data_IF_350035572796
#
_entry.id   IF_350035572796
#
_cell.length_a   1.000
_cell.length_b   1.000
_cell.length_c   1.000
_cell.angle_alpha   90.00
_cell.angle_beta   90.00
_cell.angle_gamma   90.00
#
_symmetry.space_group_name_H-M   'P 1'
#
loop_
_entity.id
_entity.type
_entity.pdbx_description
1 polymer ?
#
# COMPACT_ATOMS: atom_id res chain seq x y z
N UNK A 1 20.40 -31.57 7.58
CA UNK A 1 20.35 -30.51 8.71
C UNK A 1 20.11 -29.11 7.97
N UNK A 2 19.03 -28.47 9.01
CA UNK A 2 18.11 -27.35 8.32
C UNK A 2 18.58 -26.15 9.20
N UNK A 3 19.93 -25.16 9.09
CA UNK A 3 20.26 -24.29 9.42
C UNK A 3 19.53 -23.06 9.18
N UNK A 4 18.44 -22.60 10.55
CA UNK A 4 17.27 -21.24 10.31
C UNK A 4 18.63 -20.34 10.75
N UNK A 5 18.56 -19.39 10.22
CA UNK A 5 19.71 -18.15 10.51
C UNK A 5 18.93 -17.60 11.34
N UNK A 6 19.32 -17.03 12.99
CA UNK A 6 18.73 -16.43 14.15
C UNK A 6 18.55 -14.83 13.53
N UNK A 7 17.17 -14.53 13.70
CA UNK A 7 16.19 -13.01 13.77
C UNK A 7 16.53 -12.43 14.74
N UNK A 8 17.15 -11.12 14.84
CA UNK A 8 16.89 -10.48 16.37
C UNK A 8 16.02 -9.92 16.67
N UNK A 9 14.98 -10.00 17.94
CA UNK A 9 13.59 -9.67 17.88
C UNK A 9 14.07 -8.73 18.45
N UNK A 10 13.41 -7.45 17.79
CA UNK A 10 12.86 -6.21 18.68
C UNK A 10 11.03 -6.56 18.45
N UNK A 11 10.50 -6.81 19.56
CA UNK A 11 9.11 -6.71 19.68
C UNK A 11 8.76 -5.07 19.50
N UNK A 12 7.78 -5.57 18.09
CA UNK A 12 7.00 -5.02 17.23
C UNK A 12 5.54 -5.09 18.06
N UNK A 13 4.91 -3.94 18.98
CA UNK A 13 4.11 -4.15 19.57
C UNK A 13 2.85 -4.44 18.35
N UNK A 14 2.35 -5.50 18.08
CA UNK A 14 1.00 -6.31 17.70
C UNK A 14 0.21 -5.60 18.15
N UNK A 15 -0.53 -4.32 17.14
CA UNK A 15 -1.75 -3.76 17.29
C UNK A 15 -2.84 -4.58 17.63
N UNK A 16 -3.75 -4.00 18.56
CA UNK A 16 -5.23 -5.15 18.95
C UNK A 16 -6.01 -4.97 17.89
N UNK A 17 -6.79 -6.67 17.83
CA UNK A 17 -7.44 -6.56 16.93
C UNK A 17 -8.84 -6.03 17.42
N UNK A 18 -9.52 -5.10 16.36
CA UNK A 18 -10.82 -4.85 17.14
C UNK A 18 -11.69 -6.13 16.75
N UNK A 19 -12.46 -6.70 17.74
CA UNK A 19 -12.89 -8.35 18.63
C UNK A 19 -14.33 -7.58 17.18
N UNK A 20 -14.88 -8.62 16.82
CA UNK A 20 -16.35 -8.70 16.12
C UNK A 20 -16.88 -9.29 17.15
N UNK A 21 -18.22 -8.23 17.28
CA UNK A 21 -18.69 -8.29 18.48
C UNK A 21 -19.06 -7.92 19.73
N UNK A 22 -19.00 -6.38 19.83
CA UNK A 22 -19.76 -5.64 20.86
C UNK A 22 -21.01 -4.47 20.72
N UNK A 23 -22.34 -4.90 21.12
CA UNK A 23 -23.04 -4.12 21.00
C UNK A 23 -22.61 -2.62 21.20
N UNK A 24 -23.32 -1.40 20.19
CA UNK A 24 -22.82 -0.56 20.64
C UNK A 24 -24.48 0.41 21.52
N UNK A 25 -24.07 -0.05 22.93
CA UNK A 25 -24.99 1.12 23.66
C UNK A 25 -23.47 2.45 24.11
N UNK A 26 -23.94 3.14 23.95
CA UNK A 26 -23.62 4.52 23.96
C UNK A 26 -22.40 4.90 25.65
N UNK A 27 -21.77 5.69 25.25
CA UNK A 27 -20.96 6.17 26.60
C UNK A 27 -19.41 5.78 26.76
N UNK A 28 -18.56 6.80 25.77
CA UNK A 28 -17.17 7.09 26.23
C UNK A 28 -17.09 8.13 26.38
N UNK A 29 -16.74 8.93 28.39
CA UNK A 29 -16.42 10.34 28.53
C UNK A 29 -15.06 10.54 27.59
N UNK A 30 -14.99 11.77 27.30
CA UNK A 30 -14.81 12.69 26.46
C UNK A 30 -13.74 13.10 27.38
N UNK A 31 -12.05 12.29 27.25
CA UNK A 31 -11.00 13.15 28.37
C UNK A 31 -9.98 13.75 27.34
N UNK A 32 -10.69 15.14 27.72
CA UNK A 32 -9.56 15.78 27.04
C UNK A 32 -7.73 15.90 27.19
N UNK A 33 -7.21 15.67 25.71
CA UNK A 33 -5.88 15.73 25.82
C UNK A 33 -5.24 17.01 26.14
N UNK A 34 -4.31 17.07 27.20
CA UNK A 34 -3.94 18.56 27.59
C UNK A 34 -3.04 18.69 25.90
N UNK A 35 -3.37 19.73 25.38
CA UNK A 35 -2.12 20.04 24.49
C UNK A 35 -1.03 20.37 25.05
N UNK A 36 -0.28 19.58 24.78
CA UNK A 36 1.31 19.85 24.22
C UNK A 36 1.62 21.21 23.40
N UNK A 37 2.18 22.34 24.21
CA UNK A 37 2.49 23.15 23.13
C UNK A 37 3.48 23.20 21.91
N UNK A 38 3.36 24.06 21.03
CA UNK A 38 4.10 23.60 19.89
C UNK A 38 5.73 23.65 19.78
N UNK A 39 6.28 22.55 19.84
CA UNK A 39 7.63 22.31 20.23
C UNK A 39 7.90 22.18 18.37
N UNK A 40 8.44 23.31 18.01
CA UNK A 40 9.23 23.29 16.80
C UNK A 40 10.50 22.19 16.53
N UNK A 41 9.26 21.99 15.56
CA UNK A 41 10.07 20.74 14.99
C UNK A 41 10.53 20.95 13.51
N UNK A 42 12.15 20.79 14.07
CA UNK A 42 13.06 21.14 13.00
C UNK A 42 12.89 20.66 11.58
N UNK A 43 12.06 20.97 10.77
CA UNK A 43 11.81 20.44 8.95
C UNK A 43 12.67 19.66 8.64
N UNK A 44 12.85 17.80 9.04
CA UNK A 44 13.34 17.48 8.71
C UNK A 44 13.99 17.62 7.06
N UNK A 45 15.48 17.73 6.82
CA UNK A 45 16.12 17.93 5.53
C UNK A 45 16.48 16.99 5.46
N UNK A 46 15.64 16.28 3.83
CA UNK A 46 15.38 15.19 3.49
C UNK A 46 16.48 15.41 2.42
N UNK A 47 17.29 14.45 1.57
CA UNK A 47 18.47 14.49 0.44
C UNK A 47 17.43 14.90 -0.96
N UNK A 48 18.00 15.59 -1.62
CA UNK A 48 17.42 15.75 -2.46
C UNK A 48 17.67 14.75 -3.64
N UNK A 49 16.98 14.94 -5.02
CA UNK A 49 16.89 13.15 -5.95
C UNK A 49 18.06 13.45 -5.95
N UNK A 50 18.68 14.20 -6.73
CA UNK A 50 20.31 14.28 -7.06
C UNK A 50 20.89 14.05 -6.08
N UNK A 51 21.17 13.93 -4.78
CA UNK A 51 21.61 13.48 -4.24
C UNK A 51 21.25 11.90 -3.81
N UNK A 52 20.31 11.18 -3.74
CA UNK A 52 19.91 9.92 -3.62
C UNK A 52 20.28 9.41 -4.98
N UNK A 53 20.62 10.00 -6.47
CA UNK A 53 20.62 9.16 -7.57
C UNK A 53 22.33 9.32 -7.94
N UNK A 54 23.50 9.87 -6.86
CA UNK A 54 24.46 10.27 -7.15
C UNK A 54 25.05 9.16 -5.83
N UNK A 55 24.10 8.53 -5.13
CA UNK A 55 24.78 7.36 -3.81
C UNK A 55 24.58 6.07 -5.06
N UNK A 56 25.85 5.07 -3.99
CA UNK A 56 26.11 3.84 -4.78
C UNK A 56 25.18 2.88 -4.68
N UNK A 57 23.98 3.17 -3.41
CA UNK A 57 23.14 2.02 -3.74
C UNK A 57 22.15 2.47 -4.56
N UNK A 58 22.22 3.80 -5.33
CA UNK A 58 21.23 3.99 -6.18
C UNK A 58 20.59 2.85 -7.49
N UNK A 59 21.97 2.49 -7.84
CA UNK A 59 21.93 1.38 -8.93
C UNK A 59 21.45 0.17 -8.55
N UNK A 60 21.05 0.15 -7.63
CA UNK A 60 20.37 -1.38 -6.30
C UNK A 60 19.08 -1.00 -6.07
N UNK A 61 18.20 -0.01 -6.44
CA UNK A 61 16.86 0.54 -6.24
C UNK A 61 16.04 -0.26 -6.71
N UNK A 62 15.94 -1.13 -7.44
CA UNK A 62 15.02 -2.01 -7.95
C UNK A 62 15.60 -3.29 -8.26
N UNK A 63 14.57 -4.10 -7.06
CA UNK A 63 15.35 -5.60 -7.12
C UNK A 63 14.84 -6.35 -8.49
N UNK A 64 15.76 -7.03 -9.29
CA UNK A 64 15.97 -7.58 -10.67
C UNK A 64 15.08 -8.68 -10.34
N UNK A 65 14.06 -9.06 -9.61
CA UNK A 65 12.97 -10.61 -9.38
C UNK A 65 12.55 -10.83 -10.96
N UNK A 66 12.84 -12.15 -11.22
CA UNK A 66 12.71 -12.60 -12.39
C UNK A 66 11.41 -13.56 -12.32
N UNK A 67 10.38 -12.89 -13.02
CA UNK A 67 8.60 -13.81 -12.97
C UNK A 67 9.24 -15.18 -13.21
N UNK A 68 8.16 -16.17 -12.67
CA UNK A 68 7.97 -17.60 -13.67
C UNK A 68 7.11 -17.59 -14.67
N UNK A 69 6.42 -16.33 -14.53
CA UNK A 69 5.67 -16.46 -15.89
C UNK A 69 5.09 -14.37 -15.69
N UNK A 70 5.07 -14.24 -17.83
CA UNK A 70 4.31 -13.33 -17.58
C UNK A 70 3.60 -12.88 -18.78
N UNK A 71 3.12 -11.78 -19.22
CA UNK A 71 2.77 -11.77 -20.25
C UNK A 71 1.82 -10.62 -20.55
N UNK A 72 1.19 -10.28 -21.33
CA UNK A 72 0.48 -9.45 -21.69
C UNK A 72 -1.43 -9.81 -22.24
N UNK A 73 -1.95 -8.87 -21.27
CA UNK A 73 -3.73 -9.16 -21.26
C UNK A 73 -4.14 -7.85 -21.92
N UNK A 74 -4.88 -8.31 -23.23
CA UNK A 74 -5.37 -6.87 -23.83
C UNK A 74 -7.23 -6.87 -23.49
N UNK A 75 -7.53 -5.56 -22.52
CA UNK A 75 -8.98 -5.47 -21.90
C UNK A 75 -8.90 -4.53 -22.92
N UNK A 76 -10.33 -3.71 -21.88
CA UNK A 76 -11.51 -2.70 -22.46
C UNK A 76 -11.90 -3.03 -24.01
N UNK A 77 -11.79 -4.36 -24.66
CA UNK A 77 -12.20 -4.11 -25.82
C UNK A 77 -13.80 -3.83 -25.85
N UNK A 78 -13.93 -3.16 -27.14
CA UNK A 78 -15.50 -2.54 -27.43
C UNK A 78 -15.60 -1.24 -26.12
N UNK A 79 -14.80 -1.24 -25.60
CA UNK A 79 -14.69 0.40 -24.32
C UNK A 79 -13.89 0.85 -24.33
N UNK A 80 -13.10 1.46 -25.81
CA UNK A 80 -11.96 2.72 -25.64
C UNK A 80 -10.67 1.61 -25.83
N UNK A 81 -10.48 0.22 -26.07
CA UNK A 81 -9.54 -0.75 -26.05
C UNK A 81 -9.47 -1.52 -26.98
N UNK A 82 -8.74 -2.19 -27.51
CA UNK A 82 -7.91 -2.72 -26.43
C UNK A 82 -6.73 -2.21 -26.35
N UNK A 83 -6.66 -2.16 -24.76
CA UNK A 83 -4.93 -1.83 -24.53
C UNK A 83 -4.35 -3.14 -23.82
N UNK A 84 -3.43 -3.11 -23.77
CA UNK A 84 -2.18 -4.30 -22.94
C UNK A 84 -1.68 -4.28 -22.01
N UNK A 85 -2.68 -5.25 -20.72
CA UNK A 85 -2.28 -5.24 -19.12
C UNK A 85 -0.76 -6.35 -19.43
N UNK A 86 0.15 -5.31 -19.00
CA UNK A 86 1.45 -6.17 -18.80
C UNK A 86 1.03 -7.12 -16.98
N UNK A 87 1.17 -9.14 -16.92
CA UNK A 87 1.31 -8.88 -16.07
C UNK A 87 2.63 -10.30 -15.81
N UNK A 88 2.80 -10.19 -14.16
CA UNK A 88 4.02 -11.34 -13.96
C UNK A 88 3.03 -12.00 -12.58
N UNK A 89 3.90 -13.44 -12.95
CA UNK A 89 3.42 -14.08 -11.24
C UNK A 89 4.85 -14.53 -11.12
N UNK A 90 4.96 -13.90 -9.71
CA UNK A 90 6.01 -14.68 -8.79
C UNK A 90 5.63 -15.92 -8.02
N UNK A 91 6.12 -17.01 -8.16
CA UNK A 91 6.65 -18.19 -7.12
C UNK A 91 5.72 -19.07 -8.28
N UNK A 92 5.53 -20.56 -7.07
CA UNK A 92 4.28 -21.88 -8.31
C UNK A 92 3.43 -22.16 -6.74
N UNK A 93 2.41 -22.57 -6.71
CA UNK A 93 1.69 -22.70 -5.88
C UNK A 93 -0.01 -22.23 -6.88
N UNK A 94 -1.32 -23.29 -5.98
CA UNK A 94 -2.20 -22.89 -7.26
C UNK A 94 -3.43 -21.57 -6.26
N UNK A 95 -2.77 -20.88 -5.48
CA UNK A 95 -2.97 -19.63 -4.56
C UNK A 95 -2.39 -18.66 -5.36
N UNK A 96 -2.66 -17.53 -6.13
CA UNK A 96 -2.09 -16.45 -6.28
C UNK A 96 -2.57 -15.09 -5.46
N UNK A 97 -1.46 -14.43 -4.86
CA UNK A 97 -1.71 -13.37 -4.67
C UNK A 97 -1.75 -12.20 -5.69
N UNK A 98 -2.80 -11.59 -5.75
CA UNK A 98 -2.69 -10.89 -7.31
C UNK A 98 -2.64 -9.28 -6.25
N UNK A 99 -1.34 -9.02 -6.96
CA UNK A 99 -1.48 -7.24 -6.47
C UNK A 99 -1.88 -6.54 -8.28
N UNK A 100 -2.78 -5.46 -7.81
CA UNK A 100 -2.65 -4.21 -8.74
C UNK A 100 -2.30 -3.07 -8.65
N UNK A 101 -1.04 -2.60 -9.12
CA UNK A 101 -0.37 -1.75 -9.06
C UNK A 101 1.38 -2.19 -9.50
N UNK A 102 2.23 -1.16 -9.96
CA UNK A 102 3.52 -1.72 -9.82
C UNK A 102 4.34 -1.11 -8.31
N UNK A 103 5.26 -1.38 -7.73
CA UNK A 103 5.80 -1.22 -6.51
C UNK A 103 5.48 -0.02 -5.91
N UNK A 104 4.66 1.39 -6.14
CA UNK A 104 5.21 2.12 -6.72
C UNK A 104 3.97 3.15 -6.54
N UNK A 105 2.91 2.82 -5.56
CA UNK A 105 1.72 3.87 -4.93
C UNK A 105 0.24 3.43 -5.45
N UNK A 106 -0.49 3.54 -4.74
CA UNK A 106 -1.99 3.78 -4.24
C UNK A 106 -3.08 4.40 -5.59
N UNK A 107 -3.20 2.97 -6.09
CA UNK A 107 -4.80 3.21 -5.94
C UNK A 107 -5.53 2.28 -5.99
N UNK A 108 -6.32 1.48 -4.71
CA UNK A 108 -6.39 0.02 -4.50
C UNK A 108 -8.21 -0.14 -4.79
N UNK A 109 -8.54 0.99 -5.44
CA UNK A 109 -9.87 0.96 -5.70
C UNK A 109 -10.69 -0.39 -6.46
N UNK A 110 -9.52 -1.34 -7.27
CA UNK A 110 -9.90 -2.39 -7.89
C UNK A 110 -10.43 -3.59 -7.52
N UNK A 111 -10.17 -3.69 -5.65
CA UNK A 111 -10.18 -4.91 -5.26
C UNK A 111 -11.31 -5.33 -4.66
N UNK A 112 -12.58 -3.99 -4.26
CA UNK A 112 -13.89 -4.62 -4.18
C UNK A 112 -14.36 -4.42 -5.45
N UNK A 113 -14.00 -3.72 -6.38
CA UNK A 113 -15.05 -4.21 -8.11
C UNK A 113 -14.14 -5.50 -8.70
N UNK A 114 -13.73 -5.85 -8.55
CA UNK A 114 -13.13 -7.20 -8.82
C UNK A 114 -14.01 -8.01 -7.91
N UNK A 115 -14.12 -8.10 -6.41
CA UNK A 115 -14.68 -8.83 -5.50
C UNK A 115 -16.24 -8.80 -5.81
N UNK A 116 -16.72 -7.70 -6.39
CA UNK A 116 -17.97 -7.87 -6.66
C UNK A 116 -18.33 -8.31 -8.10
N UNK A 117 -17.32 -8.28 -8.82
CA UNK A 117 -17.49 -9.38 -10.45
C UNK A 117 -17.44 -10.43 -10.33
N UNK A 118 -16.49 -11.05 -9.36
CA UNK A 118 -16.02 -12.16 -9.47
C UNK A 118 -15.40 -12.97 -8.12
N UNK A 119 -16.13 -13.13 -6.81
CA UNK A 119 -16.43 -13.62 -5.58
C UNK A 119 -15.70 -14.44 -5.27
N UNK A 120 -16.20 -15.39 -6.41
CA UNK A 120 -16.05 -17.49 -6.02
C UNK A 120 -14.85 -17.00 -6.58
N UNK A 121 -14.41 -16.50 -7.12
CA UNK A 121 -12.64 -16.90 -7.64
C UNK A 121 -11.59 -15.50 -6.36
N UNK A 122 -12.12 -15.62 -5.33
CA UNK A 122 -11.37 -15.07 -4.44
C UNK A 122 -11.38 -15.93 -3.09
N UNK A 123 -9.93 -16.49 -3.29
CA UNK A 123 -9.64 -17.43 -1.44
C UNK A 123 -9.74 -16.32 -0.41
N UNK A 124 -8.98 -15.11 -0.42
CA UNK A 124 -9.10 -14.06 0.72
C UNK A 124 -9.08 -12.64 -0.19
N UNK A 125 -9.87 -11.66 0.30
CA UNK A 125 -9.85 -10.56 0.05
C UNK A 125 -9.03 -9.23 1.32
N UNK A 126 -7.87 -8.86 1.29
CA UNK A 126 -7.95 -7.82 1.78
C UNK A 126 -7.67 -6.30 1.32
N UNK A 127 -8.11 -5.41 1.63
CA UNK A 127 -8.32 -4.02 2.06
C UNK A 127 -7.61 -3.57 2.33
N UNK A 128 -6.34 -2.36 1.86
CA UNK A 128 -5.48 -1.78 2.66
C UNK A 128 -5.53 -0.28 2.71
N UNK A 129 -5.90 0.38 3.76
CA UNK A 129 -5.47 2.18 3.27
C UNK A 129 -6.52 2.39 2.10
N UNK A 130 -7.61 1.63 1.51
CA UNK A 130 -8.20 2.14 0.52
C UNK A 130 -10.15 2.32 0.72
N UNK A 131 -11.05 2.87 -0.03
CA UNK A 131 -12.11 3.62 0.51
C UNK A 131 -13.08 2.51 -0.75
N UNK A 132 -14.26 2.56 -0.44
CA UNK A 132 -15.44 2.54 -1.00
C UNK A 132 -16.14 3.32 -2.47
N UNK A 133 -15.69 4.90 -1.16
CA UNK A 133 -15.82 6.06 -2.44
C UNK A 133 -15.16 6.89 -2.04
N UNK A 134 -14.24 7.75 -2.51
CA UNK A 134 -13.61 9.03 -1.79
C UNK A 134 -14.73 10.16 -1.88
N UNK A 135 -15.16 10.05 -0.58
CA UNK A 135 -15.80 10.79 -0.10
C UNK A 135 -15.25 12.26 0.40
N UNK A 136 -15.43 13.65 0.37
CA UNK A 136 -14.73 14.35 0.40
C UNK A 136 -15.01 14.89 2.00
N UNK A 137 -13.84 14.41 2.96
CA UNK A 137 -13.24 14.59 4.45
C UNK A 137 -12.58 16.12 4.33
N UNK A 138 -12.87 16.87 3.66
CA UNK A 138 -11.91 18.10 3.52
C UNK A 138 -12.64 19.39 3.80
N UNK A 139 -12.31 20.14 4.57
CA UNK A 139 -13.17 21.53 4.73
C UNK A 139 -12.58 21.83 2.66
N UNK A 140 -14.11 22.96 2.29
CA UNK A 140 -14.18 24.02 1.14
C UNK A 140 -12.55 24.27 0.54
N UNK A 141 -11.99 24.90 1.69
CA UNK A 141 -10.57 25.53 1.27
C UNK A 141 -9.49 24.99 1.10
N UNK A 142 -9.78 23.57 1.96
CA UNK A 142 -8.32 23.00 1.49
C UNK A 142 -8.69 22.05 0.18
N UNK A 143 -10.10 21.49 -0.12
CA UNK A 143 -10.13 21.13 -1.39
C UNK A 143 -9.90 22.33 -2.84
N UNK A 144 -9.55 23.42 -2.48
CA UNK A 144 -9.66 24.71 -3.06
C UNK A 144 -7.95 24.73 -3.15
N UNK A 145 -7.45 24.49 -2.14
CA UNK A 145 -6.02 24.54 -1.92
C UNK A 145 -5.09 23.15 -2.70
N UNK A 146 -5.97 22.35 -2.88
CA UNK A 146 -5.04 21.12 -3.85
C UNK A 146 -5.11 21.26 -4.46
N UNK A 147 -6.93 21.33 -5.24
CA UNK A 147 -6.89 22.06 -6.43
C UNK A 147 -5.79 22.99 -7.38
N UNK A 148 -5.50 23.95 -6.57
CA UNK A 148 -4.16 25.09 -7.47
C UNK A 148 -3.16 24.23 -7.15
N UNK A 149 -2.96 23.70 -5.87
CA UNK A 149 -1.59 23.04 -6.09
C UNK A 149 -1.19 21.84 -6.83
N UNK A 150 -2.26 21.05 -7.76
CA UNK A 150 -2.07 20.43 -8.66
C UNK A 150 -1.60 20.54 -9.70
N UNK A 151 -2.26 22.29 -10.25
CA UNK A 151 -1.69 22.86 -11.40
C UNK A 151 -0.62 23.58 -11.61
N UNK A 152 0.37 23.64 -10.20
CA UNK A 152 1.55 24.18 -10.53
C UNK A 152 2.52 23.14 -10.89
N UNK A 153 3.44 23.28 -11.87
CA UNK A 153 4.32 22.32 -12.23
C UNK A 153 5.67 22.40 -10.90
N UNK A 154 5.38 21.15 -10.45
CA UNK A 154 6.37 20.72 -9.00
C UNK A 154 7.84 20.49 -9.26
N UNK A 155 8.75 20.81 -8.94
CA UNK A 155 9.97 20.30 -8.95
C UNK A 155 10.06 18.41 -8.41
N UNK A 156 11.30 17.73 -8.96
CA UNK A 156 10.93 16.29 -9.04
C UNK A 156 11.04 15.91 -7.38
N UNK A 157 12.51 17.00 -6.21
CA UNK A 157 12.07 16.95 -5.07
C UNK A 157 10.65 17.43 -4.48
N UNK A 158 10.05 18.38 -5.02
CA UNK A 158 8.75 18.64 -4.29
C UNK A 158 7.69 18.16 -4.32
N UNK A 159 8.08 16.91 -5.30
CA UNK A 159 7.00 16.14 -5.39
C UNK A 159 7.25 14.95 -5.03
N UNK A 160 8.49 14.70 -4.86
CA UNK A 160 8.74 13.62 -3.51
C UNK A 160 8.44 13.41 -2.34
N UNK A 161 8.78 14.53 -1.97
CA UNK A 161 8.62 15.04 -0.39
C UNK A 161 7.07 15.10 0.04
N UNK A 162 6.29 15.61 -1.29
CA UNK A 162 4.86 15.81 -1.06
C UNK A 162 4.44 14.59 -0.95
N UNK A 163 5.03 13.41 -1.78
CA UNK A 163 4.40 12.58 -1.50
C UNK A 163 4.76 11.33 -0.28
N UNK A 164 6.09 11.43 -0.21
CA UNK A 164 6.68 10.61 1.05
C UNK A 164 5.43 11.09 2.27
N UNK A 165 5.70 12.28 2.52
CA UNK A 165 4.73 13.20 3.37
C UNK A 165 3.28 12.47 3.94
N UNK A 166 2.52 12.29 2.51
CA UNK A 166 1.31 12.02 2.55
C UNK A 166 1.48 10.41 2.91
N UNK A 167 2.08 9.93 2.17
CA UNK A 167 2.23 8.14 2.29
C UNK A 167 2.67 7.60 3.69
N UNK A 168 3.69 8.43 4.38
CA UNK A 168 4.21 7.57 5.51
C UNK A 168 4.16 8.64 6.53
N UNK A 169 4.30 8.06 8.01
CA UNK A 169 4.94 8.86 8.72
C UNK A 169 6.19 9.53 9.00
N UNK A 170 6.19 10.66 9.45
CA UNK A 170 7.79 11.53 9.43
C UNK A 170 9.09 11.15 10.11
N UNK A 171 8.34 9.97 11.30
CA UNK A 171 9.62 9.05 11.90
C UNK A 171 9.81 7.96 10.96
N UNK A 172 9.15 7.40 10.87
CA UNK A 172 9.65 6.19 9.90
C UNK A 172 10.24 6.81 8.68
N UNK A 173 9.84 8.05 7.91
CA UNK A 173 10.90 8.82 7.17
C UNK A 173 12.58 8.72 7.59
N UNK A 174 12.30 9.50 8.55
CA UNK A 174 13.66 9.83 8.63
C UNK A 174 14.47 8.61 9.36
N UNK A 175 14.12 7.74 9.55
CA UNK A 175 14.63 6.48 10.25
C UNK A 175 15.71 5.73 9.43
N UNK A 176 17.08 5.15 9.75
CA UNK A 176 17.54 4.14 8.50
C UNK A 176 16.96 3.25 7.85
N UNK A 177 17.02 3.21 6.83
CA UNK A 177 16.59 2.03 5.57
C UNK A 177 16.29 0.80 6.29
N UNK A 178 15.66 -0.04 6.62
CA UNK A 178 15.78 -0.72 7.20
C UNK A 178 15.67 -2.14 6.62
N UNK A 179 15.16 -2.13 5.30
CA UNK A 179 14.26 -2.70 3.98
C UNK A 179 15.35 -4.43 4.23
N UNK A 180 14.51 -5.64 4.38
CA UNK A 180 15.44 -6.55 3.96
C UNK A 180 16.09 -6.98 2.27
N UNK A 181 17.20 -6.62 2.19
CA UNK A 181 17.45 -6.55 0.65
C UNK A 181 17.69 -7.85 0.18
N UNK A 182 17.84 -8.37 -0.69
CA UNK A 182 18.20 -9.66 -1.50
C UNK A 182 19.40 -9.83 -1.65
N UNK A 183 20.03 -10.75 -1.58
CA UNK A 183 21.26 -11.54 -1.58
C UNK A 183 21.49 -12.46 -2.70
N UNK A 184 22.57 -13.23 -2.99
CA UNK A 184 22.87 -14.00 -3.81
C UNK A 184 21.90 -15.50 -3.96
N UNK A 185 21.01 -15.77 -2.48
CA UNK A 185 20.35 -16.92 -2.00
C UNK A 185 18.91 -16.77 -2.15
N UNK A 186 18.86 -15.87 -2.74
CA UNK A 186 17.25 -15.43 -3.26
C UNK A 186 17.13 -15.82 -5.01
N UNK A 187 16.31 -16.79 -5.13
CA UNK A 187 15.84 -17.47 -6.31
C UNK A 187 15.27 -16.59 -6.84
N UNK A 188 15.49 -16.66 -8.37
CA UNK A 188 15.32 -15.92 -9.26
C UNK A 188 15.21 -14.18 -8.81
N UNK A 189 16.23 -14.05 -8.08
CA UNK A 189 16.88 -12.43 -7.96
C UNK A 189 18.41 -12.33 -9.00
N UNK A 190 18.72 -11.80 -9.80
CA UNK A 190 19.55 -11.30 -10.71
C UNK A 190 20.43 -10.25 -9.98
N UNK A 191 21.68 -10.18 -10.21
CA UNK A 191 22.45 -9.23 -8.89
C UNK A 191 22.61 -7.56 -9.56
N UNK A 192 22.28 -6.83 -8.87
CA UNK A 192 21.97 -5.30 -9.37
C UNK A 192 23.26 -4.50 -10.38
N UNK A 193 22.41 -4.10 -11.08
CA UNK A 193 23.67 -2.76 -12.00
C UNK A 193 25.27 -3.13 -11.26
N UNK A 194 26.08 -3.33 -11.27
CA UNK A 194 27.04 -3.37 -10.78
C UNK A 194 27.60 -4.33 -9.84
N UNK A 195 26.59 -5.90 -9.67
CA UNK A 195 26.96 -7.37 -9.48
C UNK A 195 26.64 -6.71 -7.86
N UNK A 196 26.25 -8.08 -6.84
CA UNK A 196 26.02 -8.00 -5.72
C UNK A 196 27.15 -6.94 -4.64
N UNK A 197 26.31 -6.63 -3.52
CA UNK A 197 25.22 -7.11 -3.03
C UNK A 197 24.09 -6.16 -3.29
N UNK A 198 23.06 -5.97 -3.24
CA UNK A 198 21.82 -5.32 -2.86
C UNK A 198 22.27 -4.38 -1.81
N UNK A 199 22.21 -2.58 -1.91
CA UNK A 199 22.48 -1.65 -0.89
C UNK A 199 20.80 -1.46 0.01
N UNK A 200 21.63 -0.95 1.10
CA UNK A 200 20.28 0.06 1.72
C UNK A 200 21.00 1.17 1.59
N UNK A 201 20.00 2.36 1.46
CA UNK A 201 19.84 4.08 1.64
C UNK A 201 20.00 4.23 3.32
N UNK A 202 20.70 5.80 3.32
CA UNK A 202 20.72 6.33 4.35
C UNK A 202 19.33 6.19 5.45
N UNK A 203 18.23 6.25 4.78
CA UNK A 203 17.04 6.36 5.29
C UNK A 203 16.11 6.10 3.91
N UNK A 204 14.29 5.80 4.97
CA UNK A 204 13.59 5.12 4.37
C UNK A 204 13.45 6.34 3.55
N UNK A 205 12.89 7.23 3.77
CA UNK A 205 12.92 8.63 3.08
C UNK A 205 13.59 8.43 1.68
N UNK A 206 15.60 8.36 1.49
CA UNK A 206 16.55 8.21 0.66
C UNK A 206 15.67 6.92 -0.03
N UNK A 207 15.65 5.43 0.51
CA UNK A 207 14.96 4.25 -0.92
C UNK A 207 13.66 4.96 -1.19
N UNK A 208 12.72 5.66 -0.77
CA UNK A 208 10.99 5.89 -1.08
C UNK A 208 11.41 6.42 -2.70
N UNK A 209 12.19 7.96 -2.01
CA UNK A 209 13.10 8.75 -2.89
C UNK A 209 13.63 8.05 -4.76
N UNK A 210 14.59 7.27 -3.85
CA UNK A 210 15.13 6.37 -5.19
C UNK A 210 14.30 5.79 -6.20
N UNK A 211 13.16 5.13 -5.43
CA UNK A 211 11.97 4.21 -5.98
C UNK A 211 11.67 5.54 -6.74
N UNK A 212 11.42 6.36 -6.80
CA UNK A 212 10.23 7.66 -7.48
C UNK A 212 11.24 7.80 -8.80
N UNK A 213 12.19 8.11 -8.40
CA UNK A 213 13.04 8.51 -9.63
C UNK A 213 13.62 7.59 -10.69
N UNK A 214 13.39 6.23 -9.76
CA UNK A 214 13.48 5.56 -10.94
C UNK A 214 12.25 5.43 -11.14
N UNK A 215 11.05 5.61 -11.00
CA UNK A 215 9.56 5.42 -11.64
C UNK A 215 9.48 6.64 -12.74
N UNK A 216 9.81 7.88 -12.29
CA UNK A 216 9.81 9.14 -13.51
C UNK A 216 10.52 9.02 -14.07
N UNK A 217 11.50 8.34 -14.28
CA UNK A 217 12.83 7.53 -15.55
C UNK A 217 12.33 6.78 -16.88
N UNK A 218 11.60 5.99 -15.68
CA UNK A 218 10.29 4.59 -16.56
C UNK A 218 9.36 5.95 -17.83
N UNK A 219 9.58 6.38 -18.66
CA UNK A 219 8.54 6.72 -19.84
C UNK A 219 7.65 5.59 -20.48
N UNK A 220 8.34 4.55 -20.42
CA UNK A 220 7.22 3.51 -20.99
C UNK A 220 6.79 2.57 -20.13
N UNK A 221 7.17 2.17 -19.03
CA UNK A 221 6.07 1.57 -17.92
C UNK A 221 5.06 2.60 -17.23
N UNK A 222 5.61 3.81 -16.84
CA UNK A 222 4.73 5.09 -16.34
C UNK A 222 4.62 5.79 -17.02
N UNK A 223 3.51 5.85 -17.74
CA UNK A 223 3.08 6.80 -18.64
C UNK A 223 2.23 8.19 -18.13
N UNK A 224 2.20 9.37 -17.73
CA UNK A 224 1.53 10.23 -17.47
C UNK A 224 -0.11 9.86 -17.78
N UNK A 225 -0.58 9.76 -18.70
CA UNK A 225 -1.63 9.40 -19.38
C UNK A 225 -2.39 7.91 -18.57
N UNK A 226 -1.36 6.72 -18.21
CA UNK A 226 -1.80 5.83 -17.67
C UNK A 226 -2.14 6.44 -16.06
N UNK A 227 -0.97 7.03 -15.62
CA UNK A 227 -1.59 7.83 -14.04
C UNK A 227 -2.43 8.66 -13.80
N UNK A 228 -2.97 9.66 -14.87
CA UNK A 228 -4.21 10.26 -15.01
C UNK A 228 -5.38 9.23 -15.05
N UNK A 229 -5.28 8.39 -15.75
CA UNK A 229 -6.55 7.12 -15.80
C UNK A 229 -6.47 6.62 -14.46
N UNK A 230 -5.90 6.35 -13.35
CA UNK A 230 -5.66 5.52 -12.39
C UNK A 230 -6.57 6.90 -11.52
N UNK A 231 -6.10 8.03 -11.34
CA UNK A 231 -6.69 8.85 -10.90
C UNK A 231 -8.28 9.25 -10.95
N UNK A 232 -8.85 8.94 -12.65
CA UNK A 232 -9.82 9.16 -12.49
C UNK A 232 -10.70 7.85 -12.07
N UNK A 233 -10.24 7.02 -12.29
CA UNK A 233 -10.47 5.75 -11.55
C UNK A 233 -11.03 5.70 -10.23
N UNK A 234 -9.99 6.35 -9.08
CA UNK A 234 -9.87 6.28 -7.99
C UNK A 234 -11.09 7.34 -7.70
N UNK A 235 -11.61 8.13 -8.56
CA UNK A 235 -12.27 9.62 -8.13
C UNK A 235 -13.83 8.86 -8.56
N UNK A 236 -13.59 7.88 -9.24
CA UNK A 236 -15.40 7.60 -10.14
C UNK A 236 -15.57 6.34 -9.68
N UNK A 237 -14.98 5.16 -8.76
CA UNK A 237 -15.11 4.16 -7.97
C UNK A 237 -15.97 4.55 -6.88
N UNK A 238 -17.50 3.94 -6.69
CA UNK A 238 -17.87 3.83 -5.20
C UNK A 238 -19.04 2.25 -4.96
N UNK A 239 -19.19 1.83 -4.40
CA UNK A 239 -19.52 0.99 -3.74
C UNK A 239 -20.38 1.46 -2.75
N UNK A 240 -21.59 1.02 -3.22
CA UNK A 240 -22.68 1.34 -1.68
C UNK A 240 -22.59 0.32 -0.49
N UNK A 241 -23.52 0.52 0.13
CA UNK A 241 -23.13 0.03 1.35
C UNK A 241 -23.77 -1.56 1.23
N UNK A 242 -25.18 -1.92 0.47
CA UNK A 242 -25.39 -2.80 0.21
C UNK A 242 -24.40 -4.01 -0.62
N UNK A 243 -23.53 -3.43 -1.80
CA UNK A 243 -22.97 -3.93 -2.61
C UNK A 243 -21.64 -4.30 -1.84
N UNK A 244 -21.40 -3.45 -0.93
CA UNK A 244 -20.09 -3.98 -0.18
C UNK A 244 -21.21 -5.44 1.36
N UNK A 245 -21.83 -4.85 1.94
CA UNK A 245 -22.34 -6.30 2.28
C UNK A 245 -22.65 -7.92 1.37
N UNK A 246 -22.84 -7.28 0.30
CA UNK A 246 -23.11 -8.67 -0.66
C UNK A 246 -21.97 -8.98 -0.89
N UNK A 247 -20.85 -8.14 -0.67
CA UNK A 247 -18.73 -8.81 -1.80
C UNK A 247 -18.72 -9.42 0.15
N UNK A 248 -19.15 -9.33 1.18
CA UNK A 248 -18.93 -9.49 2.51
C UNK A 248 -19.37 -11.15 3.02
N UNK A 249 -20.87 -11.30 2.22
CA UNK A 249 -21.70 -12.61 2.06
C UNK A 249 -21.09 -13.40 0.77
N UNK A 250 -20.78 -12.89 -0.23
CA UNK A 250 -20.51 -14.02 -1.14
C UNK A 250 -18.90 -14.25 -1.25
N UNK A 251 -18.18 -13.23 -0.43
CA UNK A 251 -16.51 -13.73 -0.46
C UNK A 251 -16.44 -14.58 1.02
N UNK A 252 -17.76 -14.44 1.86
CA UNK A 252 -17.25 -14.87 3.36
C UNK A 252 -16.39 -14.14 3.90
N UNK A 253 -16.70 -13.41 5.01
CA UNK A 253 -16.97 -12.79 6.16
C UNK A 253 -15.49 -12.90 6.56
N UNK A 254 -15.17 -14.17 6.90
CA UNK A 254 -13.71 -14.76 7.89
C UNK A 254 -12.47 -14.21 6.72
N UNK A 255 -13.20 -14.14 5.47
CA UNK A 255 -11.68 -14.32 4.49
C UNK A 255 -11.34 -12.77 4.35
N UNK A 256 -12.27 -11.93 4.76
CA UNK A 256 -11.79 -10.89 4.46
C UNK A 256 -10.67 -9.73 5.51
N UNK A 257 -10.10 -9.37 5.08
CA UNK A 257 -9.18 -8.42 6.13
C UNK A 257 -9.48 -6.85 5.58
N UNK A 258 -9.66 -6.17 6.50
CA UNK A 258 -9.57 -4.30 5.99
C UNK A 258 -8.50 -4.15 7.49
N UNK A 259 -7.57 -3.18 6.78
CA UNK A 259 -6.52 -2.49 7.08
C UNK A 259 -6.65 -1.13 6.74
N UNK A 260 -6.23 -0.42 8.12
CA UNK A 260 -6.44 1.36 7.87
C UNK A 260 -5.20 2.02 8.83
N UNK A 261 -4.43 2.78 8.49
CA UNK A 261 -3.60 3.63 9.21
C UNK A 261 -3.81 4.91 10.06
N UNK A 262 -3.51 5.33 11.05
CA UNK A 262 -3.75 6.43 11.60
C UNK A 262 -3.18 7.81 11.17
N UNK A 263 -2.18 7.72 10.73
CA UNK A 263 -1.37 8.67 9.82
C UNK A 263 -1.40 8.76 8.04
N UNK A 264 -2.14 7.84 7.47
CA UNK A 264 -3.14 8.24 6.38
C UNK A 264 -3.09 9.41 5.67
N UNK A 265 -2.80 9.90 5.43
CA UNK A 265 -3.14 11.57 5.01
C UNK A 265 -3.15 11.36 3.23
N UNK A 266 -3.49 9.74 2.42
CA UNK A 266 -3.90 9.92 1.17
C UNK A 266 -5.44 9.55 1.38
N UNK A 267 -5.54 8.90 2.10
CA UNK A 267 -6.91 8.27 2.45
C UNK A 267 -7.22 8.46 4.09
N UNK A 268 -8.37 9.24 4.27
CA UNK A 268 -8.93 9.35 5.81
C UNK A 268 -9.26 8.19 6.16
N UNK A 269 -9.15 7.95 7.58
CA UNK A 269 -9.59 7.03 8.64
C UNK A 269 -11.29 6.45 8.90
N UNK A 270 -12.35 8.00 8.26
CA UNK A 270 -13.39 7.19 8.06
C UNK A 270 -13.92 6.59 7.28
N UNK A 271 -12.93 6.45 6.22
CA UNK A 271 -13.59 5.29 5.05
C UNK A 271 -12.85 3.97 5.69
N UNK A 272 -11.85 4.08 5.81
CA UNK A 272 -11.32 2.45 6.60
C UNK A 272 -12.71 2.03 7.63
N UNK A 273 -13.33 2.88 8.23
CA UNK A 273 -14.02 2.45 9.34
C UNK A 273 -15.96 1.95 8.64
N UNK A 274 -16.05 3.20 7.59
CA UNK A 274 -16.69 2.52 6.63
C UNK A 274 -16.84 1.11 5.86
N UNK A 275 -15.65 0.63 5.91
CA UNK A 275 -15.38 -0.57 5.26
C UNK A 275 -15.40 -1.71 5.72
N UNK A 276 -14.80 -1.30 7.44
CA UNK A 276 -15.25 -2.36 8.43
C UNK A 276 -17.19 -2.24 8.64
N UNK A 277 -17.62 -1.53 8.96
CA UNK A 277 -19.17 -1.57 9.34
C UNK A 277 -19.84 -2.17 8.16
N UNK A 278 -19.63 -1.73 7.03
CA UNK A 278 -19.90 -2.54 6.13
C UNK A 278 -19.82 -3.95 5.63
N UNK A 279 -18.41 -3.96 5.48
CA UNK A 279 -17.85 -5.49 5.12
C UNK A 279 -18.06 -6.38 6.47
N UNK A 280 -18.53 -6.20 7.39
CA UNK A 280 -17.73 -6.79 8.63
C UNK A 280 -16.96 -7.92 8.50
N UNK A 281 -15.85 -7.37 8.20
CA UNK A 281 -14.60 -8.16 7.62
C UNK A 281 -14.19 -9.59 9.09
N UNK A 282 -13.76 -10.52 8.93
CA UNK A 282 -13.34 -11.29 9.85
C UNK A 282 -12.17 -10.51 10.81
N UNK A 283 -11.18 -9.89 9.94
CA UNK A 283 -10.23 -9.23 10.26
C UNK A 283 -10.19 -7.59 9.83
N UNK A 284 -9.97 -6.99 11.18
CA UNK A 284 -9.63 -5.31 11.04
C UNK A 284 -8.97 -4.69 11.80
N UNK A 285 -8.35 -3.57 11.27
CA UNK A 285 -6.96 -3.13 12.15
C UNK A 285 -7.07 -1.95 11.60
N UNK A 286 -7.35 -1.09 12.73
CA UNK A 286 -6.94 0.47 12.62
C UNK A 286 -5.82 0.62 13.57
N UNK A 287 -4.52 0.91 12.72
CA UNK A 287 -3.35 0.87 13.11
C UNK A 287 -3.14 2.22 13.66
N UNK A 288 -2.41 2.11 14.70
CA UNK A 288 -1.80 3.48 15.04
C UNK A 288 -0.40 4.64 14.69
N UNK A 289 -0.15 5.02 14.14
CA UNK A 289 1.32 5.98 13.77
C UNK A 289 1.46 5.48 12.31
N UNK A 290 0.68 4.24 11.77
CA UNK A 290 0.85 3.89 10.27
C UNK A 290 0.55 4.76 8.94
N UNK A 291 0.99 4.69 8.66
CA UNK A 291 0.89 5.20 7.29
C UNK A 291 -0.19 4.44 6.33
N UNK A 292 0.15 5.08 5.39
CA UNK A 292 -1.07 4.35 4.04
C UNK A 292 -0.52 3.00 2.83
N UNK A 293 1.01 3.37 3.35
CA UNK A 293 1.57 1.82 2.72
C UNK A 293 2.38 0.62 3.86
N UNK A 294 1.33 -0.22 4.45
CA UNK A 294 1.93 -0.82 5.07
C UNK A 294 2.81 -1.78 4.75
N UNK A 295 2.70 -2.27 3.66
CA UNK A 295 3.73 -3.08 2.84
C UNK A 295 5.03 -2.62 2.67
N UNK A 296 5.26 -1.23 2.57
CA UNK A 296 6.48 -0.91 3.03
C UNK A 296 7.09 -0.65 3.98
N UNK A 297 6.13 0.71 5.02
CA UNK A 297 5.88 0.62 5.93
C UNK A 297 6.61 0.07 7.40
N UNK A 298 5.52 -1.17 7.39
CA UNK A 298 5.48 -2.44 8.55
C UNK A 298 5.72 -3.95 7.82
N UNK A 299 6.56 -3.60 7.03
CA UNK A 299 6.88 -4.97 5.87
C UNK A 299 6.20 -6.46 6.32
N UNK A 300 7.21 -6.55 7.47
CA UNK A 300 7.21 -8.01 8.38
C UNK A 300 5.93 -8.29 8.87
N UNK A 301 5.22 -7.25 9.72
CA UNK A 301 4.18 -7.53 10.30
C UNK A 301 2.83 -7.68 9.22
N UNK A 302 2.98 -6.81 7.93
CA UNK A 302 2.43 -6.97 7.06
C UNK A 302 2.33 -8.16 6.29
N UNK A 303 3.37 -8.68 5.94
CA UNK A 303 4.05 -10.04 5.68
C UNK A 303 3.11 -11.84 6.26
N UNK A 304 3.26 -11.62 7.23
CA UNK A 304 2.70 -12.30 8.48
C UNK A 304 1.64 -12.65 7.97
N UNK A 305 1.04 -11.29 8.58
CA UNK A 305 -0.99 -11.12 8.32
C UNK A 305 -1.05 -11.40 7.14
N UNK A 306 -0.46 -11.06 5.90
CA UNK A 306 -0.97 -12.16 4.47
C UNK A 306 -0.76 -13.20 4.09
N UNK A 307 0.46 -14.30 5.01
CA UNK A 307 0.00 -15.74 5.25
C UNK A 307 -0.63 -15.66 6.03
N UNK A 308 -1.34 -15.35 7.03
CA UNK A 308 -2.49 -15.82 7.72
C UNK A 308 -3.43 -15.90 7.11
N UNK A 309 -3.73 -14.83 6.65
CA UNK A 309 -4.95 -14.58 5.23
C UNK A 309 -5.25 -15.57 4.28
N UNK A 310 -4.11 -16.01 3.57
CA UNK A 310 -3.82 -17.06 2.78
C UNK A 310 -4.17 -18.39 2.97
N UNK A 311 -3.23 -18.41 4.26
CA UNK A 311 -4.13 -19.87 4.85
C UNK A 311 -5.63 -20.22 5.19
N UNK A 312 -6.11 -19.28 5.87
CA UNK A 312 -7.46 -18.85 6.10
C UNK A 312 -8.28 -18.88 4.79
N UNK A 313 -7.65 -18.32 3.54
CA UNK A 313 -8.39 -18.43 2.37
C UNK A 313 -8.66 -19.50 1.79
N UNK A 314 -7.35 -20.28 2.04
CA UNK A 314 -7.17 -21.84 1.81
C UNK A 314 -8.16 -23.17 2.38
N UNK A 315 -7.72 -22.89 3.36
CA UNK A 315 -8.54 -23.99 4.56
C UNK A 315 -10.51 -23.39 4.23
N UNK A 316 -10.46 -22.28 4.55
CA UNK A 316 -12.38 -21.79 3.86
C UNK A 316 -12.26 -22.45 2.52
N UNK A 317 -11.52 -22.09 1.99
CA UNK A 317 -11.76 -22.43 0.40
C UNK A 317 -11.85 -24.09 0.12
N UNK A 318 -11.55 -25.07 1.03
CA UNK A 318 -11.55 -26.65 1.19
C UNK A 318 -10.06 -26.54 -0.32
N UNK A 319 -9.09 -25.65 0.31
CA UNK A 319 -7.98 -25.85 -0.40
C UNK A 319 -6.52 -26.08 0.28
#
# INVERSE_FOLDING_TARGET
>A
MSSRAPYLEKPIKAPRPIGAQHHLSSGYPFQAARARGPEMTTVATFPSAEEVAKTDAFPTTLWRLEPHREGELPVAAGRGGPFKIHWEVHGEGDIKLIRHGSFRQAVDAWEAEFAYAAPHRIASLNLICTAAAIENTTSFSENMINRVTMLLPKSLDRTITYTASNVFPADWLEAPDDAVVPDETVSRCSAPEGGWPYRRFGSNYARFAAQEITKQRDLKGFTRQGFLLQMIAAGWHHKSAAQLREIGDKVGRERILVIHGTADKVISIPHGRKLIEYLQPGKSYIVDEMGHAPIVERTQWFNELLTEMCTTGEQLSGR
#
